data_IF_212886398312
#
_entry.id   IF_212886398312
#
_cell.length_a   1.000
_cell.length_b   1.000
_cell.length_c   1.000
_cell.angle_alpha   90.00
_cell.angle_beta   90.00
_cell.angle_gamma   90.00
#
_symmetry.space_group_name_H-M   'P 1'
#
loop_
_entity.id
_entity.type
_entity.pdbx_description
1 polymer ?
#
# COMPACT_ATOMS: atom_id res chain seq x y z
N UNK A 1 7.87 -18.95 14.02
CA UNK A 1 8.50 -18.28 13.35
C UNK A 1 7.51 -17.80 12.50
N UNK A 2 7.62 -16.13 12.57
CA UNK A 2 7.04 -15.69 11.51
C UNK A 2 7.43 -16.38 10.01
N UNK A 3 6.10 -16.33 9.50
CA UNK A 3 6.74 -16.79 7.88
C UNK A 3 6.74 -15.26 7.00
N UNK A 4 8.22 -15.04 6.74
CA UNK A 4 8.20 -13.78 5.87
C UNK A 4 7.06 -14.38 4.69
N UNK A 5 6.63 -13.24 4.30
CA UNK A 5 5.80 -13.61 2.67
C UNK A 5 6.84 -13.71 1.38
N UNK A 6 6.41 -14.35 0.53
CA UNK A 6 7.23 -14.55 -0.85
C UNK A 6 7.67 -13.42 -1.61
N UNK A 7 7.13 -12.37 -1.50
CA UNK A 7 6.69 -11.02 -2.50
C UNK A 7 6.78 -9.86 -1.68
N UNK A 8 7.50 -8.87 -1.38
CA UNK A 8 7.38 -7.65 -0.75
C UNK A 8 7.02 -6.63 -1.68
N UNK A 9 5.63 -6.12 -2.00
CA UNK A 9 5.21 -4.86 -3.03
C UNK A 9 5.73 -3.53 -2.43
N UNK A 10 6.39 -2.93 -3.07
CA UNK A 10 6.96 -1.57 -2.39
C UNK A 10 6.35 -0.32 -3.54
N UNK A 11 5.31 0.59 -2.76
CA UNK A 11 5.01 1.51 -3.28
C UNK A 11 5.25 3.05 -2.76
N UNK A 12 5.98 3.78 -3.21
CA UNK A 12 6.45 5.01 -2.90
C UNK A 12 5.16 6.31 -3.54
N UNK A 13 5.02 7.01 -2.58
CA UNK A 13 3.66 7.40 -3.30
C UNK A 13 3.65 9.12 -2.79
N UNK A 14 3.86 10.26 -3.14
CA UNK A 14 4.43 11.72 -3.38
C UNK A 14 3.17 12.16 -4.13
N UNK A 15 2.29 13.31 -3.38
CA UNK A 15 0.78 13.75 -4.19
C UNK A 15 0.46 13.09 -5.36
N UNK A 16 -0.31 11.99 -5.25
CA UNK A 16 -0.81 11.16 -5.67
C UNK A 16 -2.24 11.02 -5.22
N UNK A 17 -3.24 11.77 -4.68
CA UNK A 17 -4.25 11.62 -4.16
C UNK A 17 -4.97 10.73 -5.55
N UNK A 18 -5.27 11.21 -6.79
CA UNK A 18 -6.05 10.91 -8.10
C UNK A 18 -5.76 9.39 -7.79
N UNK A 19 -4.70 8.68 -7.44
CA UNK A 19 -4.18 7.65 -8.36
C UNK A 19 -3.96 6.18 -6.96
N UNK A 20 -3.65 7.17 -5.77
CA UNK A 20 -3.00 5.86 -4.71
C UNK A 20 -4.02 5.00 -4.35
N UNK A 21 -5.48 5.44 -4.11
CA UNK A 21 -6.88 4.10 -4.17
C UNK A 21 -6.26 3.02 -4.87
N UNK A 22 -6.70 3.44 -6.01
CA UNK A 22 -6.84 2.32 -6.98
C UNK A 22 -5.71 1.82 -7.15
N UNK A 23 -4.36 2.37 -7.26
CA UNK A 23 -3.41 1.43 -6.80
C UNK A 23 -3.38 0.48 -5.78
N UNK A 24 -3.83 1.01 -4.66
CA UNK A 24 -3.63 0.25 -3.53
C UNK A 24 -4.74 -1.15 -3.63
N UNK A 25 -5.74 -0.65 -4.49
CA UNK A 25 -7.00 -1.83 -4.58
C UNK A 25 -6.72 -2.74 -5.75
N UNK A 26 -5.77 -2.41 -6.50
CA UNK A 26 -4.67 -3.28 -7.61
C UNK A 26 -4.04 -4.44 -6.91
N UNK A 27 -3.58 -4.09 -5.92
CA UNK A 27 -2.30 -4.60 -5.53
C UNK A 27 -3.16 -5.57 -4.07
N UNK A 28 -3.88 -5.14 -3.66
CA UNK A 28 -4.71 -5.05 -2.74
C UNK A 28 -5.52 -7.02 -2.94
N UNK A 29 -6.17 -6.56 -4.72
CA UNK A 29 -7.16 -7.95 -5.45
C UNK A 29 -6.19 -8.65 -6.08
N UNK A 30 -4.85 -9.33 -5.82
CA UNK A 30 -4.15 -9.67 -6.80
C UNK A 30 -4.50 -11.45 -6.08
N UNK A 31 -4.25 -12.50 -7.28
CA UNK A 31 -4.81 -14.03 -7.01
C UNK A 31 -3.70 -14.08 -6.16
N UNK A 32 -2.67 -14.23 -6.24
CA UNK A 32 -1.31 -14.43 -5.33
C UNK A 32 -1.70 -14.02 -3.77
N UNK A 33 -1.08 -14.22 -2.91
CA UNK A 33 -1.85 -13.97 -1.65
C UNK A 33 -0.65 -13.78 -0.23
N UNK A 34 0.64 -14.52 -0.47
CA UNK A 34 1.73 -14.77 0.00
C UNK A 34 2.49 -13.14 0.12
N UNK A 35 2.42 -12.19 -0.19
CA UNK A 35 2.91 -10.99 0.25
C UNK A 35 2.50 -9.69 1.42
N UNK A 36 3.79 -9.50 1.20
CA UNK A 36 3.48 -7.97 2.42
C UNK A 36 3.18 -6.60 1.52
N UNK A 37 2.55 -5.54 1.59
CA UNK A 37 2.41 -4.20 0.79
C UNK A 37 3.04 -3.14 1.59
N UNK A 38 4.16 -2.45 1.46
CA UNK A 38 4.87 -1.44 1.97
C UNK A 38 4.44 -0.31 1.27
N UNK A 39 4.42 0.78 1.54
CA UNK A 39 3.42 2.15 1.11
C UNK A 39 4.30 3.04 1.86
N UNK A 40 5.15 3.79 1.07
CA UNK A 40 6.11 4.90 1.53
C UNK A 40 5.47 6.15 1.16
N UNK A 41 4.75 7.01 2.06
CA UNK A 41 4.37 8.49 1.54
C UNK A 41 5.41 9.39 1.82
N UNK A 42 6.51 10.04 0.72
CA UNK A 42 7.35 10.58 0.67
C UNK A 42 6.73 12.35 1.10
N UNK A 43 6.03 12.15 2.06
CA UNK A 43 5.84 14.16 2.86
C UNK A 43 5.04 14.44 1.87
N UNK A 44 3.62 13.97 1.29
CA UNK A 44 2.34 14.38 0.22
C UNK A 44 2.03 15.39 1.18
N UNK A 45 1.50 16.14 0.22
CA UNK A 45 0.76 17.95 0.91
C UNK A 45 -0.55 17.69 0.18
N UNK A 46 -0.45 16.77 -0.27
CA UNK A 46 -2.27 16.49 -1.05
C UNK A 46 -2.85 15.68 0.01
N UNK A 47 -4.22 14.79 -0.23
CA UNK A 47 -5.04 14.16 0.48
C UNK A 47 -4.59 12.90 0.21
N UNK A 48 -3.13 12.09 -0.39
CA UNK A 48 -2.67 10.89 -0.41
C UNK A 48 -2.60 10.37 0.99
N UNK A 49 -1.54 10.89 2.03
CA UNK A 49 -1.86 10.63 3.92
C UNK A 49 -3.15 9.85 4.48
N UNK A 50 -4.00 11.03 3.63
CA UNK A 50 -5.22 10.42 4.41
C UNK A 50 -5.97 8.98 3.59
N UNK A 51 -5.84 8.92 2.37
CA UNK A 51 -6.38 8.52 1.42
C UNK A 51 -6.09 6.36 2.06
N UNK A 52 -4.26 7.05 2.08
CA UNK A 52 -3.80 5.47 2.42
C UNK A 52 -4.08 5.49 3.65
N UNK A 53 -4.34 5.93 4.75
CA UNK A 53 -4.67 5.52 6.53
C UNK A 53 -6.40 4.78 5.83
N UNK A 54 -7.19 5.42 5.31
CA UNK A 54 -8.72 4.50 5.17
C UNK A 54 -8.26 3.06 4.74
N UNK A 55 -7.36 2.57 4.02
CA UNK A 55 -7.59 1.14 3.66
C UNK A 55 -6.69 0.50 4.90
N UNK A 56 -7.18 -0.39 5.68
CA UNK A 56 -7.25 -1.59 6.51
C UNK A 56 -7.32 -3.13 5.89
N UNK A 57 -5.80 -3.26 5.55
CA UNK A 57 -5.79 -4.84 5.64
C UNK A 57 -4.12 -5.16 6.16
N UNK A 58 -4.49 -6.72 6.98
CA UNK A 58 -2.97 -6.79 7.65
C UNK A 58 -2.09 -6.99 6.66
N UNK A 59 -1.58 -6.52 5.35
CA UNK A 59 -0.60 -7.05 4.87
C UNK A 59 0.20 -5.73 4.79
N UNK A 60 -0.77 -4.61 4.64
CA UNK A 60 -0.52 -3.36 4.23
C UNK A 60 0.65 -3.14 5.53
N UNK A 61 1.91 -2.18 5.19
CA UNK A 61 2.76 -1.92 6.49
C UNK A 61 2.67 0.12 5.81
N UNK A 62 2.45 0.83 6.92
CA UNK A 62 2.71 2.28 6.10
C UNK A 62 2.76 2.95 7.16
#
# INVERSE_FOLDING_TARGET
>A
MAKNPLVSVIMPAYNHERYVGEAIESVLNQTFTDFEFIIINDGSTDSTDEIIRRYKDSRIRY
#
